data_IF_946401328144
#
_entry.id   IF_946401328144
#
_cell.length_a   1.000
_cell.length_b   1.000
_cell.length_c   1.000
_cell.angle_alpha   90.00
_cell.angle_beta   90.00
_cell.angle_gamma   90.00
#
_symmetry.space_group_name_H-M   'P 1'
#
loop_
_entity.id
_entity.type
_entity.pdbx_description
1 polymer ?
#
# COMPACT_ATOMS: atom_id res chain seq x y z
N UNK A 1 -16.32 5.34 -9.26
CA UNK A 1 -14.79 6.12 -10.34
C UNK A 1 -13.88 5.15 -9.47
N UNK A 2 -13.25 4.08 -10.45
CA UNK A 2 -11.99 3.78 -10.29
C UNK A 2 -11.32 4.02 -10.98
N UNK A 3 -9.99 4.51 -10.37
CA UNK A 3 -8.71 4.78 -10.86
C UNK A 3 -7.86 4.05 -11.23
N UNK A 4 -7.32 4.01 -12.62
CA UNK A 4 -6.28 3.09 -12.95
C UNK A 4 -4.83 3.31 -11.99
N UNK A 5 -4.49 3.97 -12.01
CA UNK A 5 -3.45 4.01 -11.46
C UNK A 5 -3.53 5.36 -10.40
N UNK A 6 -2.39 5.26 -9.13
CA UNK A 6 -2.18 6.35 -7.75
C UNK A 6 -0.89 6.09 -8.15
N UNK A 7 -0.81 7.99 -7.89
CA UNK A 7 0.99 8.88 -7.95
C UNK A 7 0.64 8.92 -6.68
N UNK A 8 2.21 8.80 -6.25
CA UNK A 8 2.77 9.13 -4.96
C UNK A 8 3.80 9.82 -5.28
N UNK A 9 3.80 11.22 -4.24
CA UNK A 9 4.76 12.12 -4.82
C UNK A 9 5.36 12.83 -3.39
N UNK A 10 6.32 13.56 -3.34
CA UNK A 10 6.89 14.32 -2.36
C UNK A 10 6.91 13.63 -0.87
N UNK A 11 6.73 12.23 -0.77
CA UNK A 11 7.04 11.42 0.73
C UNK A 11 8.17 11.75 0.90
N UNK A 12 8.06 11.58 2.59
CA UNK A 12 9.99 11.73 2.94
C UNK A 12 10.49 10.22 2.48
N UNK A 13 9.53 8.96 1.58
CA UNK A 13 10.78 7.81 1.75
C UNK A 13 10.76 7.50 0.22
N UNK A 14 11.73 8.14 -0.40
CA UNK A 14 12.01 8.12 -1.77
C UNK A 14 11.25 7.09 -2.87
N UNK A 15 11.57 5.91 -2.26
CA UNK A 15 11.19 4.66 -2.61
C UNK A 15 9.53 4.26 -2.63
N UNK A 16 8.85 4.91 -2.16
CA UNK A 16 7.11 5.03 -2.24
C UNK A 16 6.55 5.60 -3.12
N UNK A 17 7.68 6.73 -3.60
CA UNK A 17 7.42 7.91 -4.64
C UNK A 17 7.61 7.40 -6.29
N UNK A 18 6.46 7.60 -7.10
CA UNK A 18 6.23 7.31 -8.13
C UNK A 18 4.26 6.71 -8.65
N UNK A 19 4.61 6.17 -10.00
CA UNK A 19 3.38 5.37 -10.36
C UNK A 19 2.87 4.01 -9.75
N UNK A 20 1.43 3.80 -9.41
CA UNK A 20 0.85 2.72 -8.53
C UNK A 20 0.48 2.07 -9.51
N UNK A 21 0.26 0.90 -10.24
CA UNK A 21 -1.11 0.35 -11.14
C UNK A 21 -1.66 -0.77 -10.40
N UNK A 22 -3.16 -0.08 -10.25
CA UNK A 22 -4.07 -0.65 -9.94
C UNK A 22 -3.65 -2.52 -10.45
N UNK A 23 -4.04 -3.64 -9.29
CA UNK A 23 -4.02 -5.13 -9.66
C UNK A 23 -5.12 -5.35 -9.11
N UNK A 24 -5.34 -6.93 -9.27
CA UNK A 24 -6.85 -7.41 -8.97
C UNK A 24 -6.49 -8.24 -7.52
N UNK A 25 -7.21 -8.27 -6.40
CA UNK A 25 -7.16 -8.70 -5.04
C UNK A 25 -6.28 -9.99 -5.06
N UNK A 26 -6.92 -10.85 -6.25
CA UNK A 26 -6.49 -12.24 -6.38
C UNK A 26 -4.86 -12.42 -6.75
N UNK A 27 -4.15 -11.73 -7.21
CA UNK A 27 -2.85 -11.17 -7.00
C UNK A 27 -2.10 -10.67 -5.76
N UNK A 28 -1.22 -11.56 -5.01
CA UNK A 28 -0.46 -10.75 -4.24
C UNK A 28 0.46 -10.13 -3.93
N UNK A 29 1.01 -9.15 -3.52
CA UNK A 29 1.99 -8.15 -3.55
C UNK A 29 3.77 -9.25 -3.84
N UNK A 30 4.66 -8.82 -4.42
CA UNK A 30 5.77 -9.88 -4.40
C UNK A 30 6.40 -9.70 -2.79
N UNK A 31 6.74 -8.16 -2.88
CA UNK A 31 7.48 -7.77 -1.83
C UNK A 31 6.59 -8.14 0.06
N UNK A 32 4.97 -8.75 -0.45
CA UNK A 32 3.99 -9.08 0.90
C UNK A 32 4.58 -10.62 0.75
N UNK A 33 4.25 -11.19 -0.13
CA UNK A 33 4.71 -12.72 -0.01
C UNK A 33 6.54 -13.17 0.39
N UNK A 34 7.27 -12.23 0.05
CA UNK A 34 8.83 -12.20 0.92
C UNK A 34 9.09 -11.88 2.06
N UNK A 35 8.20 -11.27 2.75
CA UNK A 35 7.87 -10.86 3.92
C UNK A 35 6.92 -12.18 4.69
N UNK A 36 5.88 -12.60 4.21
CA UNK A 36 5.20 -13.58 4.93
C UNK A 36 6.39 -15.17 4.61
N UNK A 37 7.67 -15.12 3.97
CA UNK A 37 8.13 -16.33 3.83
C UNK A 37 9.49 -16.49 4.91
N UNK A 38 9.87 -14.87 5.35
CA UNK A 38 10.85 -14.51 6.22
C UNK A 38 10.15 -14.42 7.72
N UNK A 39 9.20 -14.88 7.61
CA UNK A 39 8.73 -15.31 9.01
C UNK A 39 7.47 -16.55 8.81
N UNK A 40 7.63 -17.23 7.90
CA UNK A 40 7.22 -18.39 7.98
C UNK A 40 5.58 -18.65 8.34
N UNK A 41 5.02 -17.46 7.67
CA UNK A 41 3.38 -17.08 7.43
C UNK A 41 2.87 -18.02 6.10
N UNK A 42 2.10 -18.23 6.36
CA UNK A 42 1.07 -18.71 5.32
C UNK A 42 0.76 -17.45 4.26
N UNK A 43 1.52 -16.85 2.94
CA UNK A 43 1.01 -15.89 2.25
C UNK A 43 -0.35 -15.19 2.09
N UNK A 44 -1.36 -16.82 1.63
CA UNK A 44 -2.63 -16.65 1.30
C UNK A 44 -3.35 -16.43 1.77
N UNK A 45 -3.19 -17.21 3.22
CA UNK A 45 -3.90 -17.31 4.37
C UNK A 45 -3.90 -15.36 5.09
N UNK A 46 -2.43 -15.31 5.06
CA UNK A 46 -2.42 -13.96 5.71
C UNK A 46 -2.95 -12.73 4.77
N UNK A 47 -2.67 -12.91 3.24
CA UNK A 47 -3.21 -11.40 2.44
C UNK A 47 -4.88 -11.85 2.54
N UNK A 48 -5.43 -13.22 2.49
CA UNK A 48 -6.76 -12.87 2.83
C UNK A 48 -7.29 -12.67 3.67
N UNK A 49 -6.70 -12.75 4.96
CA UNK A 49 -6.90 -12.00 6.40
C UNK A 49 -6.99 -10.63 6.62
N UNK A 50 -5.87 -9.82 5.85
CA UNK A 50 -5.39 -8.50 5.93
C UNK A 50 -5.95 -7.47 4.45
N UNK A 51 -5.80 -8.40 3.56
CA UNK A 51 -6.23 -7.25 2.38
C UNK A 51 -7.98 -7.01 2.13
N UNK A 52 -8.17 -6.15 2.37
CA UNK A 52 -9.83 -6.34 1.71
C UNK A 52 -9.81 -6.83 0.62
N UNK A 53 -10.97 -7.30 0.70
CA UNK A 53 -11.32 -8.00 -1.06
C UNK A 53 -12.36 -7.51 -1.74
N UNK A 54 -13.18 -6.59 -1.07
CA UNK A 54 -13.67 -6.06 -2.05
C UNK A 54 -12.77 -4.39 -2.66
N UNK A 55 -11.75 -4.13 -1.77
CA UNK A 55 -10.67 -2.93 -2.70
C UNK A 55 -9.96 -3.13 -3.20
N UNK A 56 -9.69 -2.81 -4.46
CA UNK A 56 -8.52 -2.70 -5.29
C UNK A 56 -6.89 -2.23 -4.62
N UNK A 57 -6.07 -2.87 -4.77
CA UNK A 57 -4.49 -2.43 -4.31
C UNK A 57 -3.81 -1.93 -5.60
N UNK A 58 -2.31 -1.83 -5.74
CA UNK A 58 -1.87 -0.98 -6.04
C UNK A 58 -0.53 -1.21 -6.20
N UNK A 59 0.31 -1.99 -7.46
CA UNK A 59 1.54 -1.78 -6.90
C UNK A 59 2.68 -0.87 -7.39
N UNK A 60 3.50 -0.68 -7.28
CA UNK A 60 4.80 0.19 -7.89
C UNK A 60 5.98 -0.32 -8.49
N UNK A 61 6.61 -0.58 -9.81
CA UNK A 61 7.52 -0.84 -10.37
C UNK A 61 8.63 -1.84 -9.86
N UNK A 62 8.87 -1.00 -8.22
CA UNK A 62 9.95 -1.20 -7.05
C UNK A 62 9.57 -2.40 -6.30
N UNK A 63 8.24 -2.75 -6.48
CA UNK A 63 7.64 -3.67 -5.51
C UNK A 63 7.08 -2.89 -4.35
N UNK A 64 7.14 -1.93 -4.36
CA UNK A 64 6.03 -1.47 -3.34
C UNK A 64 4.78 -1.68 -3.48
N UNK A 65 3.79 -1.40 -2.90
CA UNK A 65 2.52 -1.37 -2.94
C UNK A 65 1.35 -0.81 -1.88
N UNK A 66 0.44 -1.01 -1.81
CA UNK A 66 -0.91 0.44 -1.44
C UNK A 66 -1.61 -0.82 -1.53
N UNK A 67 -2.57 -1.03 -0.55
CA UNK A 67 -3.60 -1.70 -0.21
C UNK A 67 -4.34 -1.84 0.88
N UNK A 68 -5.79 -1.63 1.10
CA UNK A 68 -6.76 -1.95 2.25
C UNK A 68 -6.98 -2.86 3.17
N UNK A 69 -5.86 -2.62 4.77
CA UNK A 69 -6.15 -3.51 5.90
C UNK A 69 -7.48 -3.49 6.45
N UNK A 70 -8.07 -4.21 6.06
CA UNK A 70 -9.58 -4.84 6.90
C UNK A 70 -9.42 -4.96 8.54
N UNK A 71 -8.16 -5.31 8.99
CA UNK A 71 -8.31 -5.41 10.49
C UNK A 71 -7.92 -4.11 11.54
N UNK A 72 -7.51 -3.24 10.93
CA UNK A 72 -7.22 -1.79 11.61
C UNK A 72 -7.82 -0.94 10.82
N UNK A 73 -9.19 -1.17 9.99
CA UNK A 73 -9.88 0.03 9.52
C UNK A 73 -8.68 1.27 8.75
N UNK A 74 -6.97 0.83 7.98
CA UNK A 74 -6.25 1.79 7.13
C UNK A 74 -5.95 1.08 6.00
N UNK A 75 -5.98 2.23 5.30
CA UNK A 75 -4.63 1.76 4.05
C UNK A 75 -3.25 1.74 4.67
N UNK A 76 -2.42 1.51 3.54
CA UNK A 76 -1.11 1.31 4.23
C UNK A 76 -0.45 1.35 2.57
N UNK A 77 0.70 1.71 2.89
CA UNK A 77 1.93 1.68 1.92
C UNK A 77 2.90 1.57 2.21
N UNK A 78 3.40 0.25 1.98
CA UNK A 78 4.28 -0.59 2.10
C UNK A 78 5.40 -0.46 1.20
N UNK A 79 7.06 -0.78 1.40
CA UNK A 79 8.14 -0.43 1.03
C UNK A 79 8.03 -1.88 -0.22
N UNK A 80 9.36 -1.48 -0.68
CA UNK A 80 9.59 -2.63 -1.90
C UNK A 80 10.39 -3.98 -0.58
N UNK A 81 10.79 -3.31 0.49
CA UNK A 81 11.31 -4.50 1.68
C UNK A 81 9.85 -5.02 2.17
N UNK A 82 8.83 -5.04 1.91
CA UNK A 82 7.01 -5.17 2.33
C UNK A 82 6.87 -4.68 3.94
N UNK A 83 7.97 -3.92 4.34
CA UNK A 83 7.35 -3.21 5.28
C UNK A 83 6.31 -1.92 5.23
N UNK A 84 5.56 -1.89 6.16
CA UNK A 84 4.73 -0.46 6.25
C UNK A 84 5.79 0.77 6.51
N UNK A 85 5.50 2.00 5.68
CA UNK A 85 6.19 3.13 5.52
C UNK A 85 4.61 4.05 5.99
N UNK A 86 3.37 4.01 5.44
CA UNK A 86 2.36 5.18 5.93
C UNK A 86 1.54 4.58 6.30
N UNK A 87 0.46 5.20 7.06
CA UNK A 87 -1.19 4.48 7.38
C UNK A 87 -1.99 5.64 7.17
N UNK A 88 -2.72 5.46 6.91
CA UNK A 88 -4.07 6.52 6.71
C UNK A 88 -5.56 5.82 6.49
N UNK A 89 -6.37 6.05 7.94
CA UNK A 89 -7.27 5.74 8.25
C UNK A 89 -9.07 6.27 7.19
N UNK A 90 -9.17 5.38 6.30
CA UNK A 90 -9.96 5.97 5.23
C UNK A 90 -11.22 4.60 5.43
N UNK A 91 -12.53 5.11 4.78
CA UNK A 91 -13.49 4.13 3.95
C UNK A 91 -13.50 4.12 2.57
N UNK A 92 -12.50 4.88 2.12
CA UNK A 92 -13.11 5.28 0.28
C UNK A 92 -12.82 3.96 -0.73
N UNK A 93 -13.35 4.04 -1.83
CA UNK A 93 -12.35 2.97 -2.75
C UNK A 93 -11.18 3.09 -3.15
N UNK A 94 -10.50 3.88 -2.55
CA UNK A 94 -8.86 4.56 -3.19
C UNK A 94 -8.31 4.55 -2.03
N UNK A 95 -6.92 4.46 -2.25
CA UNK A 95 -6.02 5.21 -1.32
C UNK A 95 -6.26 6.75 -1.07
N UNK A 96 -6.34 7.21 0.47
CA UNK A 96 -7.07 8.95 0.43
C UNK A 96 -5.83 9.43 -0.25
N UNK A 97 -6.27 11.17 -0.49
CA UNK A 97 -5.72 12.02 -0.63
C UNK A 97 -4.62 12.45 0.34
N UNK A 98 -5.17 11.77 1.86
CA UNK A 98 -4.36 12.68 2.88
C UNK A 98 -4.76 11.82 4.14
N UNK A 99 -3.99 12.60 5.58
CA UNK A 99 -4.51 11.78 6.80
C UNK A 99 -3.63 10.62 6.95
N UNK A 100 -2.41 10.33 5.91
CA UNK A 100 -1.32 9.97 6.05
C UNK A 100 -0.51 10.05 7.63
N UNK A 101 -0.03 8.81 7.92
CA UNK A 101 1.03 9.01 9.15
C UNK A 101 1.94 8.26 8.78
N UNK A 102 3.18 8.58 9.38
CA UNK A 102 4.23 7.99 9.11
C UNK A 102 4.59 6.79 9.89
N UNK A 103 4.91 5.36 9.70
CA UNK A 103 5.18 4.51 10.80
C UNK A 103 6.90 4.63 11.60
N UNK A 104 7.97 5.34 10.29
CA UNK A 104 9.05 5.29 10.36
C UNK A 104 9.00 6.98 10.58
N UNK A 105 10.22 7.00 11.44
CA UNK A 105 10.75 8.39 11.72
C UNK A 105 11.63 9.15 10.34
N UNK A 106 11.96 8.49 9.77
CA UNK A 106 12.65 8.97 8.09
C UNK A 106 11.33 9.32 7.20
N UNK A 107 10.49 8.48 7.51
CA UNK A 107 8.94 8.75 6.61
C UNK A 107 8.50 10.08 7.14
N UNK A 108 8.21 10.46 8.97
CA UNK A 108 7.46 11.84 8.88
C UNK A 108 8.39 13.28 8.80
N UNK A 109 9.49 13.15 7.97
CA UNK A 109 9.72 14.14 7.38
C UNK A 109 9.05 14.89 6.09
N UNK A 110 8.55 13.84 5.64
CA UNK A 110 7.14 14.44 4.10
C UNK A 110 6.20 13.41 4.02
N UNK A 111 4.75 13.72 3.92
CA UNK A 111 3.52 13.27 3.79
C UNK A 111 3.01 12.65 2.79
N UNK A 112 2.92 11.58 1.90
CA UNK A 112 2.99 11.47 0.86
C UNK A 112 1.35 12.54 0.10
N UNK A 113 1.83 12.84 -1.00
CA UNK A 113 0.86 13.58 -1.78
C UNK A 113 0.22 12.54 -2.64
N UNK A 114 -1.08 12.00 -3.03
CA UNK A 114 -1.41 11.00 -3.86
C UNK A 114 -2.53 12.04 -5.06
N UNK A 115 -2.18 11.29 -5.89
CA UNK A 115 -3.42 11.73 -6.93
C UNK A 115 -3.81 10.46 -7.80
N UNK A 116 -5.23 10.77 -8.28
CA UNK A 116 -5.71 9.57 -8.72
C UNK A 116 -5.54 10.00 -10.64
N UNK A 117 -5.31 8.96 -11.42
CA UNK A 117 -4.80 8.98 -12.59
C UNK A 117 -5.53 7.71 -13.45
N UNK A 118 -6.70 8.16 -14.45
CA UNK A 118 -7.27 7.36 -15.67
C UNK A 118 -6.34 6.89 -16.19
#
# INVERSE_FOLDING_TARGET
MQAARVVIQQSGVAAVNGVYQRRPVASIPSAFKKVCDENNWDVSATWRRLADENKSWFEHDNGSYIYRNKQDDQWWIDGPDGYGVFVARDVSDLPPKGGWKALQKQAASALPLIEYQE
#
